data_IF_911825472934
#
_entry.id   IF_911825472934
#
_cell.length_a   1.000
_cell.length_b   1.000
_cell.length_c   1.000
_cell.angle_alpha   90.00
_cell.angle_beta   90.00
_cell.angle_gamma   90.00
#
_symmetry.space_group_name_H-M   'P 1'
#
loop_
_entity.id
_entity.type
_entity.pdbx_description
1 polymer ?
#
# COMPACT_ATOMS: atom_id res chain seq x y z
N UNK A 1 3.22 -24.62 20.27
CA UNK A 1 3.48 -26.24 19.89
C UNK A 1 2.16 -26.58 18.63
N UNK A 2 0.93 -25.76 18.80
CA UNK A 2 -0.27 -26.23 18.09
C UNK A 2 0.04 -25.91 16.50
N UNK A 3 0.72 -24.79 16.22
CA UNK A 3 0.74 -24.11 15.21
C UNK A 3 2.03 -25.24 14.47
N UNK A 4 3.53 -25.65 14.89
CA UNK A 4 4.35 -26.42 14.43
C UNK A 4 3.68 -27.62 14.12
N UNK A 5 2.32 -28.24 14.62
CA UNK A 5 1.90 -29.04 14.37
C UNK A 5 0.84 -29.47 12.69
N UNK A 6 0.26 -28.01 13.06
CA UNK A 6 -1.13 -27.61 11.81
C UNK A 6 0.20 -27.05 10.61
N UNK A 7 0.95 -26.87 10.85
CA UNK A 7 2.18 -26.79 9.75
C UNK A 7 3.28 -27.77 9.59
N UNK A 8 3.00 -28.74 10.32
CA UNK A 8 4.47 -30.05 9.89
C UNK A 8 5.44 -29.61 9.97
N UNK A 9 6.16 -28.57 10.79
CA UNK A 9 7.21 -27.87 11.17
C UNK A 9 7.81 -28.12 11.96
N UNK A 10 8.80 -28.37 12.43
CA UNK A 10 9.79 -27.75 13.80
C UNK A 10 9.88 -26.50 13.98
N UNK A 11 9.88 -26.63 15.16
CA UNK A 11 10.01 -25.23 16.00
C UNK A 11 11.11 -24.08 15.93
N UNK A 12 12.19 -24.19 14.67
CA UNK A 12 12.85 -23.34 14.50
C UNK A 12 12.76 -22.69 13.49
N UNK A 13 12.80 -23.71 12.31
CA UNK A 13 11.87 -23.11 11.07
C UNK A 13 10.93 -21.76 11.05
N UNK A 14 9.84 -22.76 12.29
CA UNK A 14 8.79 -21.60 12.88
C UNK A 14 9.29 -20.22 13.67
N UNK A 15 10.25 -20.38 14.55
CA UNK A 15 10.46 -19.50 14.60
C UNK A 15 11.55 -17.99 14.08
N UNK A 16 12.10 -18.47 13.00
CA UNK A 16 12.66 -17.41 12.00
C UNK A 16 11.53 -17.20 10.81
N UNK A 17 10.85 -17.49 10.39
CA UNK A 17 9.61 -17.32 10.36
C UNK A 17 8.50 -16.25 11.07
N UNK A 18 8.51 -16.22 12.12
CA UNK A 18 7.73 -15.74 13.08
C UNK A 18 9.01 -14.12 13.44
N UNK A 19 9.82 -14.50 13.06
CA UNK A 19 11.11 -13.42 13.27
C UNK A 19 10.65 -12.20 11.49
N UNK A 20 10.90 -12.84 10.79
CA UNK A 20 10.49 -12.60 9.17
C UNK A 20 9.34 -11.61 9.47
N UNK A 21 8.45 -12.42 9.80
CA UNK A 21 6.86 -11.67 9.77
C UNK A 21 6.90 -10.77 10.67
N UNK A 22 7.92 -10.41 11.78
CA UNK A 22 7.85 -9.35 13.14
C UNK A 22 8.69 -8.18 12.32
N UNK A 23 9.69 -8.56 11.42
CA UNK A 23 10.49 -7.40 11.12
C UNK A 23 9.65 -6.69 9.91
N UNK A 24 8.85 -7.44 9.11
CA UNK A 24 8.06 -7.02 8.35
C UNK A 24 6.35 -6.34 8.88
N UNK A 25 6.46 -5.91 10.00
CA UNK A 25 5.48 -5.34 10.87
C UNK A 25 3.96 -6.34 10.67
N UNK A 26 4.19 -7.77 10.36
CA UNK A 26 2.91 -8.47 10.17
C UNK A 26 2.47 -8.86 11.39
N UNK A 27 3.37 -9.48 12.25
CA UNK A 27 3.16 -9.48 13.60
C UNK A 27 3.94 -8.84 14.70
N UNK A 28 3.19 -8.53 15.81
CA UNK A 28 4.14 -7.85 17.04
C UNK A 28 4.45 -9.02 17.81
N UNK A 29 5.06 -8.92 18.31
CA UNK A 29 6.24 -9.94 19.77
C UNK A 29 6.21 -9.14 20.98
N UNK A 30 5.14 -9.98 21.57
CA UNK A 30 5.40 -10.06 22.89
C UNK A 30 5.73 -10.36 24.04
N UNK A 31 6.96 -9.85 24.95
CA UNK A 31 7.87 -10.70 25.55
C UNK A 31 6.82 -11.61 26.68
N UNK A 32 7.09 -13.00 26.35
CA UNK A 32 6.24 -14.28 27.12
C UNK A 32 4.94 -14.53 27.46
N UNK A 33 4.33 -13.74 25.86
CA UNK A 33 3.10 -14.29 25.53
C UNK A 33 3.10 -14.92 24.04
N UNK A 34 4.08 -14.59 23.46
CA UNK A 34 4.42 -14.96 21.90
C UNK A 34 4.26 -14.00 20.98
N UNK A 35 3.27 -14.08 18.96
CA UNK A 35 3.97 -13.34 18.49
C UNK A 35 2.34 -13.47 18.11
N UNK A 36 1.67 -12.15 17.87
CA UNK A 36 0.16 -11.39 17.62
C UNK A 36 0.16 -10.95 16.33
N UNK A 37 -1.01 -11.14 15.66
CA UNK A 37 -1.32 -10.54 14.17
C UNK A 37 -1.05 -8.98 14.64
N UNK A 38 -0.34 -8.58 13.65
CA UNK A 38 -0.33 -6.92 14.28
C UNK A 38 -1.95 -6.16 13.63
N UNK A 39 -2.07 -5.69 14.44
CA UNK A 39 -3.67 -4.86 14.49
C UNK A 39 -3.26 -3.33 14.49
N UNK A 40 -3.94 -2.44 13.51
CA UNK A 40 -3.84 -0.91 13.08
C UNK A 40 -4.93 -0.49 13.68
N UNK A 41 -5.05 0.19 15.12
CA UNK A 41 -6.23 0.98 15.79
C UNK A 41 -6.24 2.23 14.80
N UNK A 42 -7.80 2.85 14.72
CA UNK A 42 -8.00 3.98 14.37
C UNK A 42 -7.01 5.03 14.92
N UNK A 43 -6.72 4.84 15.77
CA UNK A 43 -5.26 5.93 16.28
C UNK A 43 -4.14 5.95 15.60
N UNK A 44 -3.95 4.72 14.87
CA UNK A 44 -2.46 4.74 13.74
C UNK A 44 -3.10 5.28 12.89
N UNK A 45 -3.82 4.51 12.02
CA UNK A 45 -4.88 5.84 10.93
C UNK A 45 -5.07 6.62 10.63
N UNK A 46 -5.43 7.79 11.94
CA UNK A 46 -5.44 9.35 12.10
C UNK A 46 -3.68 9.79 11.86
N UNK A 47 -2.70 9.19 12.30
CA UNK A 47 -1.62 9.56 12.44
C UNK A 47 -0.45 9.32 11.46
N UNK A 48 -0.84 8.01 10.86
CA UNK A 48 0.13 7.46 9.45
C UNK A 48 -0.66 7.71 8.25
N UNK A 49 -1.55 8.14 8.17
CA UNK A 49 -2.46 8.36 7.04
C UNK A 49 -2.23 9.82 6.42
N UNK A 50 -1.87 11.03 7.19
CA UNK A 50 -1.67 12.17 6.98
C UNK A 50 0.01 11.95 6.52
N UNK A 51 0.95 11.53 7.18
CA UNK A 51 2.26 11.66 6.76
C UNK A 51 2.37 11.10 5.33
N UNK A 52 1.76 9.66 5.64
CA UNK A 52 1.72 8.59 4.28
C UNK A 52 1.89 10.13 3.02
N UNK A 53 0.33 10.29 3.12
CA UNK A 53 -0.52 11.13 2.34
C UNK A 53 0.63 11.87 1.58
N UNK A 54 1.19 12.99 2.63
CA UNK A 54 2.32 14.20 2.27
C UNK A 54 3.34 13.52 1.41
N UNK A 55 3.70 12.38 1.90
CA UNK A 55 4.97 11.92 1.55
C UNK A 55 4.61 11.47 0.19
N UNK A 56 3.83 10.26 0.14
CA UNK A 56 3.62 9.98 -1.31
C UNK A 56 2.80 10.63 -2.00
N UNK A 57 2.10 11.95 -1.91
CA UNK A 57 1.99 13.03 -2.74
C UNK A 57 3.19 13.74 -3.32
N UNK A 58 4.39 14.20 -2.75
CA UNK A 58 5.41 14.53 -2.89
C UNK A 58 6.28 13.58 -3.76
N UNK A 59 6.44 11.88 -3.83
CA UNK A 59 6.53 11.12 -4.58
C UNK A 59 5.91 11.32 -5.80
N UNK A 60 4.86 11.20 -5.84
CA UNK A 60 4.15 11.64 -7.39
C UNK A 60 4.38 12.69 -7.79
N UNK A 61 4.42 14.09 -6.86
CA UNK A 61 4.82 15.12 -7.58
C UNK A 61 6.18 15.10 -8.57
N UNK A 62 7.69 14.44 -7.62
CA UNK A 62 9.15 14.76 -8.53
C UNK A 62 8.58 13.46 -9.31
N UNK A 63 7.60 12.27 -9.16
CA UNK A 63 8.12 11.31 -10.29
C UNK A 63 7.46 11.69 -11.51
N UNK A 64 6.19 12.97 -11.41
CA UNK A 64 5.55 13.35 -12.95
C UNK A 64 6.73 14.64 -13.05
N UNK A 65 7.58 14.82 -12.58
CA UNK A 65 8.86 16.02 -13.10
C UNK A 65 10.13 15.26 -13.75
N UNK A 66 10.09 13.65 -13.36
CA UNK A 66 11.34 13.59 -14.05
C UNK A 66 10.93 11.93 -14.63
N UNK A 67 9.99 11.78 -15.23
CA UNK A 67 9.42 10.54 -15.60
C UNK A 67 9.73 10.63 -17.67
N UNK A 68 10.22 9.75 -18.01
CA UNK A 68 10.59 9.75 -18.96
C UNK A 68 9.16 8.99 -19.82
N UNK A 69 9.23 8.77 -21.44
CA UNK A 69 7.90 8.49 -22.01
C UNK A 69 8.14 7.14 -21.83
N UNK A 70 9.34 6.37 -21.66
CA UNK A 70 9.70 4.67 -21.07
C UNK A 70 8.70 4.30 -20.08
N UNK A 71 9.23 5.02 -18.89
CA UNK A 71 8.48 5.33 -17.67
C UNK A 71 6.83 5.66 -17.47
N UNK A 72 6.17 6.44 -18.51
CA UNK A 72 4.85 6.75 -18.68
C UNK A 72 4.17 5.68 -19.22
N UNK A 73 4.96 4.90 -20.32
CA UNK A 73 4.35 3.61 -20.55
C UNK A 73 4.74 2.45 -19.84
N UNK A 74 5.35 2.38 -18.95
CA UNK A 74 5.42 1.44 -17.99
C UNK A 74 4.55 1.64 -16.89
N UNK A 75 4.32 2.45 -16.39
CA UNK A 75 2.90 2.60 -15.59
C UNK A 75 1.61 2.92 -16.32
N UNK A 76 1.39 2.97 -17.89
CA UNK A 76 0.25 2.76 -18.60
C UNK A 76 0.11 1.02 -18.14
N UNK A 77 1.01 -0.07 -18.69
CA UNK A 77 1.05 -1.19 -18.76
C UNK A 77 0.32 -1.63 -16.99
N UNK A 78 0.93 -1.26 -15.69
CA UNK A 78 0.73 -1.64 -14.44
C UNK A 78 -0.94 -1.16 -14.54
N UNK A 79 -1.11 0.51 -14.99
CA UNK A 79 -2.82 0.92 -14.70
C UNK A 79 -3.41 -0.05 -15.73
N UNK A 80 -3.11 -0.41 -16.75
CA UNK A 80 -4.04 -1.39 -17.37
C UNK A 80 -4.31 -3.14 -16.92
N UNK A 81 -3.01 -3.51 -16.34
CA UNK A 81 -2.98 -4.31 -15.12
C UNK A 81 -4.12 -4.27 -13.94
N UNK A 82 -4.20 -3.12 -13.40
CA UNK A 82 -5.28 -2.74 -12.30
C UNK A 82 -6.75 -2.42 -12.80
N UNK A 83 -6.52 -2.20 -13.90
CA UNK A 83 -7.93 -2.38 -14.26
C UNK A 83 -8.64 -3.53 -14.43
N UNK A 84 -7.82 -4.50 -15.52
CA UNK A 84 -8.31 -5.85 -15.35
C UNK A 84 -8.63 -6.69 -14.35
N UNK A 85 -7.55 -6.44 -13.26
CA UNK A 85 -7.65 -7.05 -12.09
C UNK A 85 -9.41 -6.41 -11.38
N UNK A 86 -9.19 -5.03 -11.25
CA UNK A 86 -10.53 -4.34 -11.01
C UNK A 86 -12.05 -5.46 -11.71
N UNK A 87 -11.90 -5.44 -13.08
CA UNK A 87 -12.98 -6.06 -13.68
C UNK A 87 -13.03 -7.19 -13.65
N UNK A 88 -12.16 -8.16 -13.28
CA UNK A 88 -12.39 -9.51 -12.85
C UNK A 88 -12.77 -9.81 -11.46
N UNK A 89 -12.71 -8.62 -10.46
CA UNK A 89 -13.25 -9.24 -9.53
C UNK A 89 -11.34 -9.89 -8.55
N UNK A 90 -10.37 -9.66 -9.32
CA UNK A 90 -9.43 -10.23 -8.28
C UNK A 90 -8.51 -9.59 -7.46
N UNK A 91 -9.37 -9.35 -6.28
CA UNK A 91 -8.52 -8.58 -4.99
C UNK A 91 -7.40 -8.55 -4.86
N UNK A 92 -6.28 -10.02 -4.71
CA UNK A 92 -5.18 -10.08 -4.12
C UNK A 92 -4.14 -9.72 -5.85
N UNK A 93 -4.59 -9.60 -6.94
CA UNK A 93 -3.86 -9.52 -8.08
C UNK A 93 -3.69 -7.84 -8.39
N UNK A 94 -5.40 -7.27 -7.96
CA UNK A 94 -5.34 -5.90 -7.78
C UNK A 94 -4.43 -5.05 -6.67
N UNK A 95 -4.19 -5.80 -5.57
CA UNK A 95 -3.30 -5.01 -4.82
C UNK A 95 -1.76 -5.59 -4.41
N UNK A 96 -1.85 -6.37 -5.45
CA UNK A 96 -0.29 -6.22 -5.99
C UNK A 96 0.00 -5.65 -7.17
N UNK A 97 -0.94 -5.19 -8.08
CA UNK A 97 -0.44 -4.43 -9.28
C UNK A 97 -0.62 -2.67 -8.52
N UNK A 98 -1.45 -2.36 -7.72
CA UNK A 98 -1.79 -1.29 -6.78
C UNK A 98 -0.30 -0.83 -5.89
N UNK A 99 -0.04 -1.80 -5.17
CA UNK A 99 1.41 -1.64 -4.55
C UNK A 99 2.99 -1.82 -5.39
N UNK A 100 2.89 -2.19 -6.87
CA UNK A 100 3.34 -1.70 -7.87
C UNK A 100 3.39 -0.44 -8.50
N UNK A 101 2.54 -0.02 -8.91
CA UNK A 101 2.26 1.42 -9.22
C UNK A 101 2.67 2.57 -7.98
N UNK A 102 2.60 2.18 -6.68
CA UNK A 102 3.19 3.67 -6.19
C UNK A 102 4.55 3.19 -5.95
N UNK A 103 4.89 2.41 -5.82
CA UNK A 103 6.60 1.67 -6.03
C UNK A 103 7.14 2.20 -7.18
N UNK A 104 6.58 2.17 -8.56
CA UNK A 104 7.35 3.05 -9.79
C UNK A 104 7.21 4.74 -9.31
N UNK A 105 6.05 5.09 -8.33
CA UNK A 105 6.35 6.88 -8.39
C UNK A 105 6.92 7.12 -7.26
N UNK A 106 7.29 5.81 -6.29
CA UNK A 106 8.41 6.08 -5.08
C UNK A 106 10.04 5.80 -5.78
N UNK A 107 10.05 5.17 -6.84
CA UNK A 107 11.25 4.72 -7.48
C UNK A 107 11.78 6.08 -8.36
N UNK A 108 10.67 6.54 -8.88
CA UNK A 108 10.75 7.86 -10.12
C UNK A 108 11.20 9.15 -9.40
N UNK A 109 10.81 9.22 -7.98
CA UNK A 109 10.98 10.32 -7.33
C UNK A 109 12.29 10.46 -7.07
N UNK A 110 13.11 9.40 -7.01
CA UNK A 110 14.51 8.95 -6.86
C UNK A 110 15.25 9.89 -5.43
N UNK A 111 14.17 9.69 -4.20
CA UNK A 111 14.90 9.97 -3.26
C UNK A 111 14.84 8.99 -1.94
N UNK A 112 16.11 8.81 -1.85
CA UNK A 112 16.09 7.25 -0.60
C UNK A 112 15.48 7.32 0.61
N UNK A 113 15.89 8.49 1.09
CA UNK A 113 15.42 8.84 2.36
C UNK A 113 13.67 8.79 2.72
N UNK A 114 12.88 9.46 1.31
CA UNK A 114 11.14 9.10 1.12
C UNK A 114 10.99 7.84 0.54
N UNK A 115 12.26 7.24 -0.06
CA UNK A 115 11.48 5.75 0.04
C UNK A 115 11.58 4.73 1.35
N UNK A 116 12.60 5.25 1.76
CA UNK A 116 12.69 4.26 3.29
C UNK A 116 11.66 4.86 4.31
N UNK A 117 11.42 5.74 4.32
CA UNK A 117 10.27 6.26 5.27
C UNK A 117 8.80 5.98 5.14
N UNK A 118 8.52 5.97 3.49
CA UNK A 118 7.28 5.59 3.17
C UNK A 118 7.13 4.03 3.29
N UNK A 119 8.24 3.31 2.86
CA UNK A 119 8.48 2.09 2.84
C UNK A 119 8.17 1.21 4.58
N UNK A 120 8.62 1.92 5.44
CA UNK A 120 8.41 1.38 6.81
C UNK A 120 6.91 1.85 7.28
N UNK A 121 6.13 3.02 7.18
CA UNK A 121 5.05 3.31 7.37
C UNK A 121 4.25 2.24 6.53
N UNK A 122 4.53 1.88 5.01
CA UNK A 122 3.76 1.02 4.61
C UNK A 122 3.58 -0.49 4.69
N UNK A 123 4.82 -0.75 5.71
CA UNK A 123 4.56 -2.45 5.90
C UNK A 123 3.66 -2.42 7.51
N UNK A 124 3.72 -1.30 8.03
CA UNK A 124 2.87 -0.81 9.20
C UNK A 124 1.10 -0.94 8.60
N UNK A 125 0.95 -0.53 7.78
CA UNK A 125 -0.69 -0.63 6.88
C UNK A 125 -0.89 -1.71 6.29
N UNK A 126 0.08 -3.01 5.76
CA UNK A 126 -0.26 -3.56 4.99
C UNK A 126 -1.10 -4.61 5.06
N UNK A 127 -1.53 -4.91 6.19
CA UNK A 127 -2.92 -6.29 6.35
C UNK A 127 -4.04 -5.31 6.58
N UNK A 128 -3.85 -3.89 6.93
CA UNK A 128 -5.45 -3.32 7.13
C UNK A 128 -5.85 -2.29 5.31
N UNK A 129 -4.65 -2.22 4.78
CA UNK A 129 -4.76 -2.04 3.16
C UNK A 129 -5.14 -2.93 2.29
N UNK A 130 -4.98 -4.29 2.08
CA UNK A 130 -5.74 -5.59 2.07
C UNK A 130 -7.42 -5.49 1.91
N UNK A 131 -7.67 -5.45 3.33
CA UNK A 131 -8.48 -5.72 3.70
C UNK A 131 -9.74 -4.84 3.62
N UNK A 132 -9.54 -3.41 3.40
CA UNK A 132 -10.38 -2.34 3.04
C UNK A 132 -10.92 -2.53 1.59
N UNK A 133 -10.25 -3.28 0.53
CA UNK A 133 -10.96 -3.77 -1.08
C UNK A 133 -11.81 -4.39 -1.21
N UNK A 134 -12.21 -4.80 0.18
CA UNK A 134 -13.47 -5.66 0.09
C UNK A 134 -14.92 -5.30 0.13
N UNK A 135 -14.74 -4.10 0.94
CA UNK A 135 -15.86 -3.37 1.33
C UNK A 135 -16.34 -3.10 -0.34
N UNK A 136 -17.46 -2.64 -0.22
CA UNK A 136 -18.62 -2.60 -1.19
C UNK A 136 -18.24 -1.12 -1.64
N UNK A 137 -18.27 -1.44 -3.38
CA UNK A 137 -17.75 -0.33 -4.21
C UNK A 137 -16.31 0.65 -3.91
N UNK A 138 -15.50 -0.02 -3.23
CA UNK A 138 -14.34 0.88 -2.65
C UNK A 138 -13.40 0.06 -3.64
N UNK A 139 -13.07 -0.93 -4.46
CA UNK A 139 -12.12 -1.14 -5.49
C UNK A 139 -12.56 -0.61 -6.64
N UNK A 140 -13.93 -0.19 -6.88
CA UNK A 140 -13.76 0.60 -8.20
C UNK A 140 -13.36 2.68 -7.72
N UNK A 141 -13.66 2.85 -6.83
CA UNK A 141 -13.15 4.05 -6.15
C UNK A 141 -11.74 3.90 -5.93
N UNK A 142 -11.24 2.90 -5.53
CA UNK A 142 -9.53 3.31 -5.49
C UNK A 142 -9.11 2.91 -7.17
N UNK A 143 -9.73 2.21 -7.86
CA UNK A 143 -9.18 2.59 -9.04
C UNK A 143 -9.48 3.99 -10.27
N UNK A 144 -10.78 4.55 -9.98
CA UNK A 144 -10.67 5.66 -10.43
C UNK A 144 -10.02 6.69 -9.83
N UNK A 145 -9.14 6.75 -8.37
CA UNK A 145 -8.32 7.62 -8.11
C UNK A 145 -7.09 7.31 -8.59
N UNK A 146 -6.55 5.85 -8.82
CA UNK A 146 -5.63 5.60 -9.34
C UNK A 146 -5.11 6.36 -11.05
N UNK A 147 -6.23 6.35 -11.68
CA UNK A 147 -6.31 6.47 -13.05
C UNK A 147 -6.19 8.25 -12.77
N UNK A 148 -6.92 8.68 -11.63
CA UNK A 148 -6.93 10.17 -11.93
C UNK A 148 -4.89 10.92 -11.61
N UNK A 149 -4.30 9.72 -10.89
CA UNK A 149 -3.20 10.31 -10.40
C UNK A 149 -2.09 10.03 -11.95
N UNK A 150 -2.91 9.29 -13.04
CA UNK A 150 -1.85 8.72 -13.64
C UNK A 150 -2.32 9.62 -14.91
N UNK A 151 -3.71 10.23 -15.27
CA UNK A 151 -3.93 11.31 -15.57
C UNK A 151 -2.99 12.27 -15.79
N UNK A 152 -2.54 12.68 -14.69
CA UNK A 152 -2.13 14.31 -14.16
C UNK A 152 -1.11 13.45 -14.24
N UNK A 153 0.18 12.62 -14.29
CA UNK A 153 1.31 12.21 -14.42
C UNK A 153 1.82 12.67 -16.28
N UNK A 154 0.48 12.05 -17.04
CA UNK A 154 0.69 11.72 -18.17
C UNK A 154 0.46 13.17 -19.22
N UNK A 155 -0.07 14.25 -18.23
CA UNK A 155 -0.12 15.62 -18.49
C UNK A 155 0.72 16.39 -18.05
N UNK A 156 1.57 15.78 -17.48
CA UNK A 156 2.39 16.20 -17.21
C UNK A 156 2.50 17.21 -15.41
N UNK A 157 1.33 17.46 -15.31
CA UNK A 157 0.79 18.40 -14.05
C UNK A 157 1.59 17.63 -12.91
N UNK A 158 2.71 18.15 -12.40
CA UNK A 158 3.00 17.70 -11.28
C UNK A 158 2.29 17.84 -10.06
N UNK A 159 1.41 19.19 -10.20
CA UNK A 159 0.77 19.81 -8.94
C UNK A 159 -0.37 18.92 -8.50
N UNK A 160 -1.08 19.02 -9.40
CA UNK A 160 -2.55 17.58 -9.98
C UNK A 160 -1.85 16.21 -9.69
N UNK A 161 -1.01 15.49 -9.85
CA UNK A 161 -0.17 14.49 -9.44
C UNK A 161 -0.50 13.88 -7.90
N UNK A 162 0.34 15.27 -7.26
CA UNK A 162 0.63 15.35 -5.57
C UNK A 162 -0.81 15.22 -5.11
N UNK A 163 -1.43 16.49 -5.27
CA UNK A 163 -2.74 16.12 -4.70
C UNK A 163 -4.25 15.09 -5.20
N UNK A 164 -3.76 14.86 -6.51
CA UNK A 164 -4.79 13.12 -6.96
C UNK A 164 -3.91 11.93 -5.84
N UNK A 165 -2.45 12.00 -5.44
CA UNK A 165 -1.88 11.06 -4.81
C UNK A 165 -2.45 11.44 -3.34
N UNK A 166 -2.55 12.14 -2.72
CA UNK A 166 -2.64 12.76 -1.22
C UNK A 166 -4.51 12.39 -1.22
N UNK A 167 -5.01 12.70 -2.12
CA UNK A 167 -6.82 12.72 -1.74
C UNK A 167 -6.48 11.02 -1.98
N UNK A 168 -5.85 10.28 -2.61
CA UNK A 168 -5.80 8.73 -2.53
C UNK A 168 -6.05 8.19 -1.43
N UNK A 169 -4.82 8.38 -0.92
CA UNK A 169 -4.25 8.10 0.53
C UNK A 169 -5.32 8.73 1.78
N UNK A 170 -6.13 9.64 1.81
CA UNK A 170 -6.90 9.80 2.49
C UNK A 170 -8.28 9.48 2.69
N UNK A 171 -8.76 9.17 1.13
CA UNK A 171 -9.59 8.29 0.97
C UNK A 171 -9.78 6.75 1.50
N UNK A 172 -8.63 5.91 1.41
CA UNK A 172 -8.32 4.80 1.78
C UNK A 172 -8.12 5.06 3.83
N UNK A 173 -7.65 5.89 4.05
CA UNK A 173 -8.05 5.85 5.56
C UNK A 173 -9.65 6.09 5.53
N UNK A 174 -10.18 6.71 5.30
CA UNK A 174 -11.85 7.01 5.40
C UNK A 174 -12.54 5.83 5.47
N UNK A 175 -11.81 4.91 4.27
CA UNK A 175 -12.16 3.41 4.23
C UNK A 175 -12.41 2.46 4.91
N UNK A 176 -11.11 2.49 5.30
CA UNK A 176 -10.20 1.26 6.68
C UNK A 176 -11.09 1.84 7.84
N UNK A 177 -11.50 3.15 8.06
CA UNK A 177 -12.12 3.31 9.52
C UNK A 177 -13.54 2.98 9.55
N UNK A 178 -14.17 3.31 8.11
CA UNK A 178 -15.69 2.06 8.20
C UNK A 178 -15.07 0.55 8.04
N UNK A 179 -14.68 0.41 7.41
CA UNK A 179 -14.36 -1.32 8.09
C UNK A 179 -14.11 -2.10 9.41
N UNK A 180 -13.26 -0.67 10.05
CA UNK A 180 -12.90 -0.87 11.59
C UNK A 180 -14.75 -0.99 12.72
N UNK A 181 -15.26 -0.21 11.99
CA UNK A 181 -16.54 0.28 12.74
C UNK A 181 -18.01 -0.60 12.55
N UNK A 182 -17.53 -1.59 11.39
CA UNK A 182 -18.43 -3.13 10.84
C UNK A 182 -18.37 -4.14 11.46
#
# INVERSE_FOLDING_TARGET
LALCERLEISRTPLREALKVLVAEGLLRHEPRRGCFVAEVTERDLDEIFPVIALLEGRAAREATQKASSADVAALETLHQRLQQCASEGRIPDYYAANHAIHEAFITLADNRWLAQVIGDLRKILRLARLQQLHAPGRLQQSLAEHLAVFAALKAGDSAAAEDAMRTHLLRQRDALRDVARN
#
